data_IF_364730016385
#
_entry.id   IF_364730016385
#
_cell.length_a   1.000
_cell.length_b   1.000
_cell.length_c   1.000
_cell.angle_alpha   90.00
_cell.angle_beta   90.00
_cell.angle_gamma   90.00
#
_symmetry.space_group_name_H-M   'P 1'
#
loop_
_entity.id
_entity.type
_entity.pdbx_description
1 polymer ?
#
# COMPACT_ATOMS: atom_id res chain seq x y z
N UNK A 1 -0.39 41.55 -0.73
CA UNK A 1 0.40 40.99 -0.71
C UNK A 1 1.50 40.08 -1.70
N UNK A 2 2.92 40.33 -1.84
CA UNK A 2 3.56 39.70 -2.83
C UNK A 2 4.04 38.98 -2.26
N UNK A 3 3.97 37.59 -2.59
CA UNK A 3 4.33 36.38 -1.85
C UNK A 3 6.00 35.91 -2.60
N UNK A 4 6.79 36.05 -1.56
CA UNK A 4 8.10 36.01 -1.64
C UNK A 4 8.63 34.70 -2.61
N UNK A 5 9.79 34.84 -2.79
CA UNK A 5 10.28 33.78 -3.93
C UNK A 5 9.93 32.26 -2.59
N UNK A 6 10.59 32.53 -1.09
CA UNK A 6 10.71 31.60 -0.13
C UNK A 6 8.77 31.31 0.18
N UNK A 7 7.97 31.96 -0.13
CA UNK A 7 6.59 32.07 0.13
C UNK A 7 6.09 31.26 -0.90
N UNK A 8 6.85 30.80 -1.70
CA UNK A 8 5.92 29.73 -3.10
C UNK A 8 6.59 28.62 -3.04
N UNK A 9 7.73 29.31 -2.37
CA UNK A 9 8.62 27.46 -2.16
C UNK A 9 8.02 26.53 -1.01
N UNK A 10 7.84 27.21 0.11
CA UNK A 10 6.40 27.32 1.32
C UNK A 10 5.50 26.36 0.69
N UNK A 11 4.74 27.02 0.12
CA UNK A 11 3.62 26.84 -0.06
C UNK A 11 3.55 25.63 -1.48
N UNK A 12 4.83 25.25 -2.26
CA UNK A 12 4.68 24.28 -2.91
C UNK A 12 5.17 22.99 -2.24
N UNK A 13 5.70 22.93 -1.05
CA UNK A 13 6.09 22.13 -0.53
C UNK A 13 4.72 21.55 0.86
N UNK A 14 4.44 22.36 0.74
CA UNK A 14 2.74 22.12 2.09
C UNK A 14 2.25 20.94 1.02
N UNK A 15 1.67 21.88 -0.13
CA UNK A 15 1.03 20.50 -1.20
C UNK A 15 1.43 19.40 -1.47
N UNK A 16 2.77 19.22 -1.86
CA UNK A 16 3.09 17.82 -2.28
C UNK A 16 3.62 17.62 -0.64
N UNK A 17 3.67 17.85 0.24
CA UNK A 17 3.67 17.17 1.88
C UNK A 17 2.13 16.63 2.15
N UNK A 18 1.00 17.51 1.49
CA UNK A 18 -0.58 17.21 1.88
C UNK A 18 -1.05 16.22 0.96
N UNK A 19 -0.37 16.03 -0.50
CA UNK A 19 -1.05 14.77 -1.47
C UNK A 19 -0.15 13.61 -0.95
N UNK A 20 1.08 14.00 -0.36
CA UNK A 20 1.83 12.44 0.01
C UNK A 20 1.21 11.71 1.16
N UNK A 21 0.78 12.48 2.13
CA UNK A 21 -0.50 12.13 3.46
C UNK A 21 -1.20 11.82 3.36
N UNK A 22 -2.16 12.07 2.51
CA UNK A 22 -3.23 11.88 1.49
C UNK A 22 -3.33 11.01 1.11
N UNK A 23 -2.54 9.97 0.38
CA UNK A 23 -1.77 8.78 -0.18
C UNK A 23 -1.75 8.06 0.54
N UNK A 24 -0.78 8.64 1.68
CA UNK A 24 -0.34 7.45 2.79
C UNK A 24 -1.33 6.56 3.47
N UNK A 25 -2.58 7.67 3.77
CA UNK A 25 -3.69 7.26 4.64
C UNK A 25 -4.47 6.49 3.58
N UNK A 26 -4.43 6.70 2.91
CA UNK A 26 -5.61 5.68 1.83
C UNK A 26 -5.27 4.77 1.26
N UNK A 27 -3.99 4.50 1.40
CA UNK A 27 -3.46 3.01 0.48
C UNK A 27 -2.88 2.22 1.69
N UNK A 28 -2.96 0.78 1.21
CA UNK A 28 -3.37 -0.02 2.63
C UNK A 28 -2.01 -0.86 2.79
N UNK A 29 -1.01 0.20 2.96
CA UNK A 29 0.38 -0.41 2.97
C UNK A 29 1.27 0.16 3.99
N UNK A 30 0.52 0.74 5.43
CA UNK A 30 1.04 0.35 6.63
C UNK A 30 1.51 -0.67 7.46
N UNK A 31 1.44 -1.91 6.74
CA UNK A 31 1.64 -3.16 7.63
C UNK A 31 1.80 -3.98 6.49
N UNK A 32 2.77 -4.61 6.07
CA UNK A 32 2.75 -5.56 4.70
C UNK A 32 3.97 -6.83 5.37
N UNK A 33 2.78 -7.93 5.11
CA UNK A 33 2.93 -9.36 5.48
C UNK A 33 3.06 -10.40 4.86
N UNK A 34 4.05 -10.95 4.32
CA UNK A 34 4.03 -12.33 3.38
C UNK A 34 4.68 -13.40 3.93
N UNK A 35 3.19 -14.14 3.80
CA UNK A 35 3.00 -15.58 4.47
C UNK A 35 3.33 -16.21 3.48
N UNK A 36 4.52 -17.95 3.91
CA UNK A 36 4.18 -18.76 2.74
C UNK A 36 3.67 -20.25 3.72
N UNK A 37 3.02 -20.92 3.68
CA UNK A 37 2.60 -22.00 4.20
C UNK A 37 2.79 -23.03 3.49
N UNK A 38 3.86 -23.87 4.65
CA UNK A 38 4.43 -24.88 4.16
C UNK A 38 3.36 -26.24 4.48
N UNK A 39 2.31 -26.08 5.43
CA UNK A 39 1.46 -26.83 5.38
C UNK A 39 0.39 -27.04 4.29
N UNK A 40 -0.05 -25.91 3.82
CA UNK A 40 -0.86 -26.04 2.93
C UNK A 40 -0.45 -25.83 1.23
N UNK A 41 0.97 -25.85 1.17
CA UNK A 41 2.04 -25.54 -0.20
C UNK A 41 1.23 -26.43 -1.36
N UNK A 42 0.36 -27.70 -0.74
CA UNK A 42 -0.67 -27.92 -1.73
C UNK A 42 -1.20 -27.56 -2.75
N UNK A 43 -2.05 -26.15 -1.88
CA UNK A 43 -3.47 -25.36 -2.23
C UNK A 43 -2.95 -23.96 -2.66
N UNK A 44 -2.53 -23.34 -1.64
CA UNK A 44 -1.76 -21.55 -1.64
C UNK A 44 -0.31 -21.65 -1.37
N UNK A 45 0.20 -21.21 -2.71
CA UNK A 45 1.96 -20.66 -2.58
C UNK A 45 2.53 -19.81 -1.84
N UNK A 46 0.97 -18.75 -2.12
CA UNK A 46 1.69 -17.85 -0.89
C UNK A 46 0.56 -16.44 -0.73
N UNK A 47 0.18 -16.13 0.55
CA UNK A 47 -0.39 -15.25 0.83
C UNK A 47 0.24 -13.64 1.20
N UNK A 48 -0.15 -12.53 -0.26
CA UNK A 48 0.58 -11.54 0.96
C UNK A 48 -0.52 -10.65 1.07
N UNK A 49 -0.08 -10.08 2.12
CA UNK A 49 -1.07 -9.25 3.53
C UNK A 49 -0.89 -8.03 3.11
N UNK A 50 -1.15 -6.98 2.75
CA UNK A 50 -1.14 -5.42 2.67
C UNK A 50 -2.12 -4.62 3.68
N UNK A 51 -2.02 -4.45 5.00
CA UNK A 51 -3.08 -3.24 5.65
C UNK A 51 -2.31 -1.94 5.46
N UNK A 52 -3.85 -0.87 5.67
CA UNK A 52 -3.78 0.36 5.89
C UNK A 52 -4.57 0.72 7.19
N UNK A 53 -4.84 1.97 7.50
CA UNK A 53 -5.80 2.15 8.50
C UNK A 53 -7.32 2.61 7.83
N UNK A 54 -7.29 2.65 6.91
CA UNK A 54 -9.26 2.25 6.41
C UNK A 54 -9.51 0.51 5.85
N UNK A 55 -8.73 -0.10 5.74
CA UNK A 55 -8.66 -1.18 5.37
C UNK A 55 -7.48 -2.27 5.21
N UNK A 56 -7.71 -3.59 4.68
CA UNK A 56 -6.82 -4.20 4.02
C UNK A 56 -7.22 -5.14 2.92
N UNK A 57 -5.88 -5.58 2.33
CA UNK A 57 -6.21 -6.20 1.25
C UNK A 57 -5.29 -7.55 1.21
N UNK A 58 -5.76 -8.60 0.71
CA UNK A 58 -5.69 -9.93 0.80
C UNK A 58 -5.21 -10.71 -0.98
N UNK A 59 -3.78 -10.64 -1.04
CA UNK A 59 -3.60 -11.39 -2.16
C UNK A 59 -3.38 -12.98 -2.00
N UNK A 60 -4.20 -13.80 -2.37
CA UNK A 60 -3.67 -15.34 -2.26
C UNK A 60 -3.34 -16.22 -3.48
N UNK A 61 -2.22 -16.53 -3.69
CA UNK A 61 -1.49 -17.39 -4.90
C UNK A 61 -2.26 -18.71 -4.71
N UNK A 62 -3.31 -19.05 -5.44
CA UNK A 62 -3.62 -20.62 -5.55
C UNK A 62 -3.01 -21.48 -6.44
N UNK A 63 -2.23 -22.66 -6.02
CA UNK A 63 -1.59 -22.84 -6.87
C UNK A 63 -2.27 -24.11 -8.17
N UNK A 64 -3.69 -24.46 -7.61
CA UNK A 64 -4.83 -25.06 -9.10
C UNK A 64 -4.97 -24.89 -10.13
N UNK A 65 -4.19 -24.17 -10.92
CA UNK A 65 -4.66 -24.16 -12.58
C UNK A 65 -4.83 -24.71 -13.12
N UNK A 66 -5.55 -26.31 -12.52
CA UNK A 66 -6.08 -27.30 -13.44
C UNK A 66 -6.98 -26.95 -14.12
N UNK A 67 -7.57 -25.96 -15.39
CA UNK A 67 -8.69 -26.75 -16.02
C UNK A 67 -8.44 -27.78 -16.81
N UNK A 68 -9.18 -28.87 -16.30
CA UNK A 68 -8.79 -29.93 -16.84
C UNK A 68 -10.41 -29.80 -18.27
#
# INVERSE_FOLDING_TARGET
MAITKHGYGAIAMAAIGTIYNTAALVLPMWTVNKTVNSALTSEVTSTNFKAGLMGFCVDSELTNSSTT
#
